data_IF_831289436844
#
_entry.id   IF_831289436844
#
_cell.length_a   1.000
_cell.length_b   1.000
_cell.length_c   1.000
_cell.angle_alpha   90.00
_cell.angle_beta   90.00
_cell.angle_gamma   90.00
#
_symmetry.space_group_name_H-M   'P 1'
#
loop_
_entity.id
_entity.type
_entity.pdbx_description
1 polymer ?
#
# COMPACT_ATOMS: atom_id res chain seq x y z
N UNK A 1 50.04 -45.26 3.05
CA UNK A 1 49.48 -44.15 3.55
C UNK A 1 49.59 -43.37 2.75
N UNK A 2 48.72 -42.42 2.35
CA UNK A 2 48.23 -40.82 2.27
C UNK A 2 49.87 -40.19 1.43
N UNK A 3 49.70 -39.27 0.58
CA UNK A 3 48.31 -38.59 0.03
C UNK A 3 48.49 -37.24 0.01
N UNK A 4 48.91 -36.38 -1.37
CA UNK A 4 48.47 -35.12 -1.40
C UNK A 4 48.96 -34.86 -2.76
N UNK A 5 47.53 -35.08 -3.84
CA UNK A 5 48.03 -34.10 -4.81
C UNK A 5 47.43 -32.46 -4.82
N UNK A 6 47.86 -31.37 -5.33
CA UNK A 6 47.94 -30.28 -4.89
C UNK A 6 47.17 -29.77 -6.33
N UNK A 7 45.88 -29.47 -6.09
CA UNK A 7 44.72 -29.25 -7.08
C UNK A 7 44.73 -27.39 -6.58
N UNK A 8 45.76 -26.85 -7.47
CA UNK A 8 45.00 -25.28 -8.07
C UNK A 8 43.75 -25.28 -8.72
N UNK A 9 42.76 -24.92 -7.49
CA UNK A 9 41.47 -24.34 -8.27
C UNK A 9 41.30 -23.33 -8.50
N UNK A 10 41.26 -23.36 -9.86
CA UNK A 10 40.99 -22.07 -10.15
C UNK A 10 39.49 -21.68 -10.37
N UNK A 11 38.77 -20.37 -9.69
CA UNK A 11 37.82 -19.91 -9.25
C UNK A 11 37.05 -19.29 -10.95
N UNK A 12 36.51 -20.35 -11.49
CA UNK A 12 35.49 -19.99 -13.00
C UNK A 12 34.53 -19.43 -12.28
N UNK A 13 34.50 -17.73 -12.21
CA UNK A 13 33.57 -17.12 -11.93
C UNK A 13 32.34 -16.62 -13.43
N UNK A 14 31.23 -17.94 -12.96
CA UNK A 14 30.40 -18.03 -14.48
C UNK A 14 29.36 -17.20 -13.44
N UNK A 15 29.22 -15.65 -14.16
CA UNK A 15 28.28 -14.50 -14.18
C UNK A 15 27.29 -15.35 -14.64
N UNK A 16 26.01 -16.29 -14.65
CA UNK A 16 25.00 -16.89 -14.73
C UNK A 16 23.76 -15.72 -14.78
N UNK A 17 23.85 -14.49 -15.73
CA UNK A 17 22.97 -14.02 -15.95
C UNK A 17 21.88 -14.43 -16.54
N UNK A 18 21.05 -15.92 -15.45
CA UNK A 18 20.11 -16.39 -16.75
C UNK A 18 18.37 -15.77 -15.93
N UNK A 19 18.14 -14.90 -16.82
CA UNK A 19 16.80 -14.43 -17.47
C UNK A 19 16.28 -15.75 -17.77
N UNK A 20 15.30 -16.14 -16.81
CA UNK A 20 14.06 -17.14 -17.22
C UNK A 20 12.85 -16.28 -17.74
N UNK A 21 13.05 -15.51 -18.77
CA UNK A 21 11.76 -15.07 -19.72
C UNK A 21 11.69 -16.46 -20.71
N UNK A 22 10.56 -17.04 -20.57
CA UNK A 22 10.27 -18.30 -21.46
C UNK A 22 10.38 -17.72 -23.30
N UNK A 23 11.12 -17.93 -24.08
CA UNK A 23 10.87 -17.57 -25.17
C UNK A 23 9.92 -18.04 -26.31
N UNK A 24 9.05 -17.60 -26.21
CA UNK A 24 7.52 -17.40 -27.43
C UNK A 24 7.56 -15.77 -28.01
N UNK A 25 7.62 -17.21 -29.17
CA UNK A 25 7.56 -16.40 -30.76
C UNK A 25 7.86 -14.72 -30.89
N UNK A 26 8.81 -14.49 -31.76
CA UNK A 26 9.05 -12.76 -32.50
C UNK A 26 8.38 -12.16 -33.27
N UNK A 27 6.50 -12.46 -32.79
CA UNK A 27 6.26 -11.50 -33.33
C UNK A 27 4.65 -11.04 -32.84
N UNK A 28 4.75 -11.71 -31.72
CA UNK A 28 3.47 -11.17 -30.34
C UNK A 28 4.17 -9.88 -29.89
N UNK A 29 2.53 -8.67 -29.52
CA UNK A 29 2.70 -7.91 -29.15
C UNK A 29 3.80 -7.91 -27.32
N UNK A 30 4.12 -7.14 -27.19
CA UNK A 30 5.33 -6.69 -25.89
C UNK A 30 4.37 -6.91 -24.79
N UNK A 31 4.23 -7.93 -23.90
CA UNK A 31 3.45 -8.15 -23.01
C UNK A 31 4.01 -6.75 -22.18
N UNK A 32 3.17 -6.30 -21.20
CA UNK A 32 2.90 -5.08 -20.48
C UNK A 32 3.33 -5.51 -19.24
N UNK A 33 4.74 -4.96 -19.14
CA UNK A 33 5.24 -5.56 -18.06
C UNK A 33 7.21 -5.79 -17.57
N UNK A 34 7.83 -5.14 -19.03
CA UNK A 34 8.93 -5.66 -19.27
C UNK A 34 9.69 -3.64 -18.78
N UNK A 35 9.14 -3.15 -17.59
CA UNK A 35 9.96 -1.64 -17.35
C UNK A 35 11.27 -2.28 -16.70
N UNK A 36 12.54 -1.63 -17.91
CA UNK A 36 13.67 -1.80 -17.20
C UNK A 36 13.86 -0.28 -16.87
N UNK A 37 13.57 0.06 -15.39
CA UNK A 37 15.40 1.14 -15.00
C UNK A 37 14.55 1.03 -13.20
N UNK A 38 16.16 1.02 -12.65
CA UNK A 38 16.08 0.83 -11.33
C UNK A 38 15.93 2.78 -10.74
N UNK A 39 14.69 2.73 -10.57
CA UNK A 39 14.64 3.39 -8.97
C UNK A 39 12.88 3.10 -8.72
N UNK A 40 13.05 1.94 -7.81
CA UNK A 40 11.49 1.22 -7.25
C UNK A 40 10.79 2.79 -6.50
N UNK A 41 9.94 3.35 -7.63
CA UNK A 41 9.51 4.24 -6.59
C UNK A 41 8.05 3.88 -6.21
N UNK A 42 7.80 4.02 -4.39
CA UNK A 42 7.26 3.69 -3.81
C UNK A 42 5.92 3.87 -4.17
N UNK A 43 5.26 2.46 -4.02
CA UNK A 43 3.85 2.57 -4.78
C UNK A 43 2.50 3.53 -4.03
N UNK A 44 2.76 3.55 -3.29
CA UNK A 44 1.59 5.10 -2.95
C UNK A 44 2.43 6.09 -3.56
N UNK A 45 3.51 6.53 -4.06
CA UNK A 45 4.35 7.76 -4.87
C UNK A 45 3.53 7.09 -6.00
N UNK A 46 3.27 6.13 -6.88
CA UNK A 46 3.08 5.88 -8.05
C UNK A 46 1.25 6.14 -8.14
N UNK A 47 0.78 5.87 -7.31
CA UNK A 47 -0.80 5.98 -6.83
C UNK A 47 -1.15 7.42 -7.03
N UNK A 48 -0.74 7.91 -5.73
CA UNK A 48 -1.16 9.60 -5.73
C UNK A 48 0.19 10.29 -6.56
N UNK A 49 0.47 9.99 -7.92
CA UNK A 49 0.67 10.61 -9.10
C UNK A 49 -0.85 10.76 -10.06
N UNK A 50 -1.43 9.94 -9.95
CA UNK A 50 -2.30 9.66 -11.04
C UNK A 50 -3.76 9.70 -10.42
N UNK A 51 -3.36 9.99 -9.12
CA UNK A 51 -5.07 10.24 -8.03
C UNK A 51 -5.02 11.11 -7.40
N UNK A 52 -6.00 12.34 -6.99
CA UNK A 52 -5.94 13.30 -6.29
C UNK A 52 -6.80 13.15 -5.01
N UNK A 53 -8.07 12.31 -5.30
CA UNK A 53 -9.00 11.67 -5.43
C UNK A 53 -9.31 10.67 -4.78
N UNK A 54 -9.67 9.86 -4.15
CA UNK A 54 -10.22 8.59 -4.04
C UNK A 54 -11.56 8.27 -2.83
N UNK A 55 -12.60 7.68 -2.96
CA UNK A 55 -13.33 7.36 -2.12
C UNK A 55 -12.62 5.75 -1.67
N UNK A 56 -13.43 5.62 -0.30
CA UNK A 56 -13.46 3.90 0.69
C UNK A 56 -14.89 3.34 -0.04
N UNK A 57 -14.87 2.29 -0.54
CA UNK A 57 -15.99 1.64 -0.13
C UNK A 57 -16.22 0.72 0.24
N UNK A 58 -14.80 0.04 0.63
CA UNK A 58 -15.24 -0.87 2.05
C UNK A 58 -14.26 -0.61 2.79
N UNK A 59 -14.29 -0.56 4.13
CA UNK A 59 -13.57 -0.40 4.99
C UNK A 59 -13.74 -1.88 6.14
N UNK A 60 -13.11 -2.40 6.97
CA UNK A 60 -13.06 -3.15 8.11
C UNK A 60 -13.34 -2.45 9.44
N UNK A 61 -13.80 -1.00 9.58
CA UNK A 61 -14.08 0.01 10.48
C UNK A 61 -15.66 0.43 9.69
N UNK A 62 -16.59 0.18 10.80
CA UNK A 62 -17.64 1.00 10.73
C UNK A 62 -17.69 2.27 10.60
N UNK A 63 -16.98 3.16 11.61
CA UNK A 63 -17.45 4.39 11.80
C UNK A 63 -16.76 5.15 10.78
N UNK A 64 -16.60 5.28 9.26
CA UNK A 64 -15.86 5.58 8.39
C UNK A 64 -17.15 5.91 7.34
N UNK A 65 -18.20 6.22 7.54
CA UNK A 65 -19.41 6.61 6.37
C UNK A 65 -18.89 7.42 5.20
N UNK A 66 -19.26 7.31 4.17
CA UNK A 66 -18.36 7.90 3.26
C UNK A 66 -17.11 8.94 3.53
N UNK A 67 -16.34 8.10 3.76
CA UNK A 67 -15.00 8.34 3.45
C UNK A 67 -14.23 8.53 1.89
N UNK A 68 -13.66 9.19 1.91
CA UNK A 68 -12.76 10.09 0.76
C UNK A 68 -11.77 10.61 1.01
N UNK A 69 -10.40 10.63 0.40
CA UNK A 69 -9.15 11.38 0.36
C UNK A 69 -8.68 12.34 -0.27
N UNK A 70 -8.55 13.02 -0.45
CA UNK A 70 -7.65 13.79 -1.19
C UNK A 70 -6.20 14.18 -0.70
N UNK A 71 -5.88 14.33 -1.83
CA UNK A 71 -3.84 14.31 -1.40
C UNK A 71 -3.20 15.04 -2.61
N UNK A 72 -2.41 15.70 -2.10
CA UNK A 72 -1.33 16.49 -2.68
C UNK A 72 0.34 15.92 -2.42
N UNK A 73 0.81 14.83 -3.39
CA UNK A 73 1.89 14.31 -3.11
C UNK A 73 2.90 15.31 -2.94
N UNK A 74 4.09 15.27 -2.52
CA UNK A 74 5.42 15.87 -2.40
C UNK A 74 6.49 15.20 -2.60
N UNK A 75 7.46 15.67 -2.55
CA UNK A 75 8.54 14.85 -2.93
C UNK A 75 9.47 13.71 -2.32
N UNK A 76 8.34 13.87 -1.11
CA UNK A 76 9.06 12.73 0.48
C UNK A 76 7.91 12.04 1.02
N UNK A 77 6.62 12.78 0.51
CA UNK A 77 5.31 12.24 0.92
C UNK A 77 3.89 12.64 0.54
N UNK A 78 3.09 12.74 1.34
CA UNK A 78 1.59 12.62 0.90
C UNK A 78 0.92 13.73 1.57
N UNK A 79 0.30 15.20 1.67
CA UNK A 79 -0.14 15.29 3.03
C UNK A 79 -1.92 15.67 1.99
N UNK A 80 -2.48 14.65 3.07
CA UNK A 80 -3.93 14.29 2.89
C UNK A 80 -4.91 14.47 3.95
N UNK A 81 -6.13 15.08 3.32
CA UNK A 81 -7.34 15.23 4.16
C UNK A 81 -8.56 14.03 3.66
N UNK A 82 -8.60 13.68 4.57
CA UNK A 82 -10.00 12.49 4.64
C UNK A 82 -11.48 13.20 5.22
N UNK A 83 -12.07 12.68 4.72
CA UNK A 83 -13.36 13.87 4.85
C UNK A 83 -14.02 12.61 5.01
N UNK A 84 -15.23 12.58 6.03
CA UNK A 84 -16.51 11.72 6.36
C UNK A 84 -17.65 12.45 6.27
N UNK A 85 -18.81 11.81 6.57
CA UNK A 85 -20.22 12.22 6.25
C UNK A 85 -20.36 12.87 7.58
N UNK A 86 -20.36 11.95 8.92
CA UNK A 86 -20.87 12.72 10.06
C UNK A 86 -19.98 13.72 10.98
N UNK A 87 -18.60 13.42 10.24
CA UNK A 87 -17.09 14.00 11.31
C UNK A 87 -16.27 15.25 10.64
N UNK A 88 -16.12 16.28 11.54
CA UNK A 88 -14.67 16.62 10.94
C UNK A 88 -13.88 16.20 9.88
N UNK A 89 -13.20 16.67 9.10
CA UNK A 89 -11.85 16.31 8.39
C UNK A 89 -11.07 16.09 9.22
N UNK A 90 -10.21 15.11 8.44
CA UNK A 90 -8.72 14.94 9.23
C UNK A 90 -7.26 14.55 8.44
N UNK A 91 -6.62 15.66 8.70
CA UNK A 91 -5.71 15.97 7.89
C UNK A 91 -4.26 15.15 8.51
N UNK A 92 -3.79 14.57 7.27
CA UNK A 92 -2.48 13.45 7.43
C UNK A 92 -1.39 13.95 6.71
N UNK A 93 -0.39 14.47 7.31
CA UNK A 93 1.36 14.43 6.57
C UNK A 93 1.86 13.19 6.82
N UNK A 94 1.77 12.57 5.31
CA UNK A 94 2.16 11.25 5.69
C UNK A 94 3.83 11.46 5.07
N UNK A 95 4.61 10.21 5.16
CA UNK A 95 6.14 10.46 4.65
C UNK A 95 6.23 9.12 3.95
N UNK A 96 6.85 9.36 3.07
CA UNK A 96 7.39 7.77 2.32
C UNK A 96 8.31 7.14 3.01
N UNK A 97 8.10 5.85 2.87
CA UNK A 97 9.29 4.81 3.89
C UNK A 97 9.17 3.81 2.20
N UNK A 98 10.65 2.86 2.60
CA UNK A 98 10.76 1.96 1.99
C UNK A 98 10.02 0.39 2.40
N UNK A 99 9.64 -0.42 1.10
CA UNK A 99 8.62 -1.80 1.06
C UNK A 99 7.10 -1.03 1.11
N UNK A 100 6.78 -0.13 0.13
CA UNK A 100 5.55 0.50 -0.20
C UNK A 100 4.74 1.08 0.87
N UNK A 101 5.41 1.65 1.53
CA UNK A 101 4.71 2.11 3.11
C UNK A 101 4.88 3.55 3.40
N UNK A 102 3.80 4.72 4.10
CA UNK A 102 3.80 5.71 4.59
C UNK A 102 3.46 5.81 5.67
N UNK A 103 3.97 6.66 6.47
CA UNK A 103 4.08 7.22 7.73
C UNK A 103 3.41 8.09 8.52
N UNK A 104 2.48 8.17 9.15
CA UNK A 104 1.80 9.49 9.76
C UNK A 104 2.55 9.62 11.35
N UNK A 105 3.21 10.34 11.73
CA UNK A 105 3.68 10.58 13.26
C UNK A 105 2.48 11.56 13.61
N UNK A 106 2.42 11.57 15.11
CA UNK A 106 1.14 12.25 16.20
C UNK A 106 1.47 12.27 16.84
N UNK A 107 1.16 13.11 17.80
CA UNK A 107 1.76 13.30 19.52
C UNK A 107 1.74 12.34 20.24
N UNK A 108 0.26 11.43 19.93
CA UNK A 108 -0.28 10.16 20.70
C UNK A 108 0.32 9.33 19.76
N UNK A 109 1.03 9.18 18.83
CA UNK A 109 1.55 7.81 18.21
C UNK A 109 1.74 7.99 16.92
N UNK A 110 1.35 6.93 16.07
CA UNK A 110 1.57 7.02 14.94
C UNK A 110 0.96 6.19 13.90
N UNK A 111 0.76 6.17 12.87
CA UNK A 111 -0.11 5.43 11.60
C UNK A 111 0.99 5.12 10.86
N UNK A 112 1.13 3.48 10.49
CA UNK A 112 2.00 3.26 9.19
C UNK A 112 0.91 2.71 8.33
N UNK A 113 0.53 3.38 7.26
CA UNK A 113 0.23 2.71 5.73
C UNK A 113 0.98 2.26 4.69
N UNK A 114 0.22 0.89 4.46
CA UNK A 114 1.22 -0.31 3.56
C UNK A 114 0.05 -0.50 2.32
N UNK A 115 0.64 -0.51 1.35
CA UNK A 115 -0.05 -0.77 -0.15
C UNK A 115 0.17 -2.35 0.06
N UNK A 116 -1.14 -3.11 -0.26
CA UNK A 116 -1.45 -4.26 -0.08
C UNK A 116 -2.00 -4.78 -1.69
N UNK A 117 -1.76 -3.98 -2.38
CA UNK A 117 -2.25 -4.04 -3.71
C UNK A 117 -3.00 -2.83 -4.42
N UNK A 118 -2.68 -2.22 -5.75
CA UNK A 118 -3.17 -1.49 -6.29
C UNK A 118 -3.50 -1.55 -8.10
N UNK A 119 -4.11 -1.38 -8.67
CA UNK A 119 -4.48 -1.05 -10.32
C UNK A 119 -4.60 0.25 -10.50
N UNK A 120 -5.33 0.37 -11.63
CA UNK A 120 -5.34 1.79 -12.09
C UNK A 120 -6.71 2.68 -11.48
N UNK A 121 -7.14 2.17 -10.57
CA UNK A 121 -8.35 2.81 -10.72
C UNK A 121 -8.88 2.31 -9.35
N UNK A 122 -7.83 1.59 -8.58
CA UNK A 122 -8.04 1.27 -7.24
C UNK A 122 -7.24 0.80 -6.56
N UNK A 123 -7.18 0.76 -5.46
CA UNK A 123 -6.04 0.39 -4.47
C UNK A 123 -6.70 -0.37 -3.25
N UNK A 124 -5.54 -0.94 -2.34
CA UNK A 124 -6.20 -1.83 -1.25
C UNK A 124 -5.23 -1.74 0.20
N UNK A 125 -5.24 -0.62 1.26
CA UNK A 125 -4.49 -0.28 2.23
C UNK A 125 -4.91 -1.21 3.52
N UNK A 126 -3.47 -1.02 3.87
CA UNK A 126 -3.69 -1.52 5.64
C UNK A 126 -3.03 -0.58 6.49
N UNK A 127 -3.79 -0.38 7.65
CA UNK A 127 -3.35 0.70 8.23
C UNK A 127 -2.98 -0.15 9.50
N UNK A 128 -1.98 0.52 10.27
CA UNK A 128 -1.41 -0.12 11.14
C UNK A 128 -1.40 1.06 12.38
N UNK A 129 -2.42 1.29 13.31
CA UNK A 129 -2.53 2.21 14.38
C UNK A 129 -1.65 1.83 15.78
N UNK A 130 -0.94 2.57 16.19
CA UNK A 130 -0.13 2.34 17.24
C UNK A 130 -0.53 3.61 18.22
N UNK A 131 -0.82 4.04 19.42
CA UNK A 131 -1.37 5.09 19.87
C UNK A 131 -0.42 4.92 21.42
N UNK A 132 -0.44 6.02 22.49
CA UNK A 132 0.50 6.11 23.48
C UNK A 132 -0.66 6.68 24.47
N UNK A 133 -0.15 6.17 25.46
CA UNK A 133 -1.34 6.91 26.47
C UNK A 133 -0.69 8.36 26.70
N UNK A 134 -1.33 9.08 26.82
CA UNK A 134 -1.24 10.47 27.32
C UNK A 134 -0.64 10.71 28.97
N UNK A 135 -1.34 9.92 29.61
CA UNK A 135 -1.37 9.97 30.90
C UNK A 135 0.08 9.49 31.62
N UNK A 136 1.06 8.84 30.64
CA UNK A 136 2.49 8.05 31.31
C UNK A 136 3.73 8.34 29.94
N UNK A 137 4.61 9.28 30.20
CA UNK A 137 5.85 9.50 29.78
C UNK A 137 6.48 8.15 29.65
N UNK A 138 6.01 7.39 30.25
CA UNK A 138 7.22 6.22 31.17
C UNK A 138 6.63 4.57 30.34
N UNK A 139 5.31 4.06 30.01
CA UNK A 139 4.84 3.19 29.58
C UNK A 139 5.55 2.74 27.93
N UNK A 140 6.37 1.98 27.61
CA UNK A 140 6.88 1.47 26.97
C UNK A 140 5.89 0.40 25.57
N UNK A 141 4.79 0.36 25.68
CA UNK A 141 3.43 -0.36 25.04
C UNK A 141 2.85 1.03 24.96
N UNK A 142 2.14 0.36 23.53
CA UNK A 142 0.76 1.36 23.53
C UNK A 142 -0.36 0.76 23.86
N UNK A 143 -0.89 1.52 24.34
CA UNK A 143 -2.49 1.76 25.11
C UNK A 143 -3.54 1.12 23.68
N UNK A 144 -3.34 1.44 22.42
CA UNK A 144 -4.12 0.62 21.45
C UNK A 144 -3.00 0.42 20.17
N UNK A 145 -3.24 -0.53 19.86
CA UNK A 145 -2.52 -0.83 18.40
C UNK A 145 -3.83 -1.49 17.45
N UNK A 146 -4.11 -1.40 16.57
CA UNK A 146 -5.28 -1.87 15.69
C UNK A 146 -4.51 -1.67 14.32
N UNK A 147 -5.59 -2.90 13.48
CA UNK A 147 -5.10 -3.00 12.24
C UNK A 147 -6.43 -2.52 11.34
N UNK A 148 -6.46 -1.66 10.18
CA UNK A 148 -7.87 -1.48 9.78
C UNK A 148 -6.93 -1.94 8.25
N UNK A 149 -8.28 -2.54 7.19
CA UNK A 149 -8.08 -2.44 5.82
C UNK A 149 -9.24 -1.60 5.29
N UNK A 150 -8.64 -0.70 4.09
CA UNK A 150 -9.76 -0.14 2.80
C UNK A 150 -9.61 -0.46 1.51
N UNK A 151 -10.65 -0.17 1.07
CA UNK A 151 -10.43 -0.74 -0.22
C UNK A 151 -11.14 0.58 -0.82
N UNK A 152 -10.41 1.50 -1.86
CA UNK A 152 -10.43 2.87 -2.25
C UNK A 152 -10.36 2.43 -3.71
N UNK A 153 -11.12 3.21 -4.32
CA UNK A 153 -11.37 3.49 -5.43
C UNK A 153 -11.51 5.17 -6.43
N UNK A 154 -11.07 5.45 -7.28
CA UNK A 154 -10.99 6.93 -7.97
C UNK A 154 -12.91 7.66 -7.88
N UNK A 155 -12.61 8.81 -7.65
CA UNK A 155 -14.04 9.22 -8.03
C UNK A 155 -15.15 8.79 -9.17
N UNK A 156 -14.14 8.59 -10.08
CA UNK A 156 -15.10 7.98 -11.64
C UNK A 156 -15.83 6.98 -11.57
N UNK A 157 -14.80 5.52 -10.35
CA UNK A 157 -15.16 4.68 -9.92
C UNK A 157 -16.08 4.02 -8.99
N UNK A 158 -16.34 5.02 -8.05
CA UNK A 158 -17.10 4.86 -6.49
C UNK A 158 -18.43 4.16 -6.65
N UNK A 159 -18.86 3.97 -7.80
CA UNK A 159 -20.31 3.13 -7.63
C UNK A 159 -19.32 2.15 -8.36
N UNK A 160 -18.94 1.53 -8.81
CA UNK A 160 -18.34 0.22 -9.40
C UNK A 160 -16.85 -0.03 -9.12
N UNK A 161 -16.83 -1.00 -8.32
CA UNK A 161 -15.30 -1.43 -7.64
C UNK A 161 -14.95 -1.95 -8.50
N UNK A 162 -13.53 -2.24 -9.31
CA UNK A 162 -13.10 -3.62 -9.67
C UNK A 162 -13.19 -4.75 -9.24
N UNK A 163 -13.19 -6.21 -9.85
CA UNK A 163 -13.34 -7.30 -9.15
C UNK A 163 -12.15 -7.80 -8.72
N UNK A 164 -11.09 -7.30 -9.18
CA UNK A 164 -9.62 -7.56 -9.20
C UNK A 164 -9.42 -6.64 -7.50
N UNK A 165 -9.34 -5.56 -7.61
CA UNK A 165 -9.72 -4.77 -6.16
C UNK A 165 -10.28 -5.18 -5.15
N UNK A 166 -11.68 -6.12 -5.16
CA UNK A 166 -12.76 -6.43 -4.49
C UNK A 166 -12.19 -8.32 -3.90
N UNK A 167 -11.53 -8.46 -4.73
CA UNK A 167 -10.68 -9.98 -4.18
C UNK A 167 -9.64 -9.64 -3.86
N UNK A 168 -9.16 -8.51 -3.77
CA UNK A 168 -7.54 -8.49 -3.31
C UNK A 168 -7.23 -8.44 -1.96
N UNK A 169 -8.78 -7.29 -1.32
CA UNK A 169 -8.93 -6.92 -0.51
C UNK A 169 -9.63 -7.82 0.52
N UNK A 170 -10.76 -8.97 -0.03
CA UNK A 170 -11.41 -9.61 0.90
C UNK A 170 -10.48 -11.17 1.12
N UNK A 171 -9.36 -11.39 0.46
CA UNK A 171 -8.33 -12.01 0.71
C UNK A 171 -7.61 -11.41 1.51
N UNK A 172 -7.40 -10.34 1.96
CA UNK A 172 -6.15 -9.21 2.87
C UNK A 172 -6.90 -9.08 4.00
N UNK A 173 -8.31 -8.92 4.20
CA UNK A 173 -9.39 -8.97 5.79
C UNK A 173 -9.40 -10.37 6.10
N UNK A 174 -9.11 -11.81 4.81
CA UNK A 174 -9.62 -12.91 5.35
C UNK A 174 -11.34 -13.22 6.51
N UNK A 175 -10.77 -12.71 7.71
CA UNK A 175 -12.54 -13.01 8.34
C UNK A 175 -12.62 -12.05 8.64
N UNK A 176 -11.81 -11.10 8.67
CA UNK A 176 -12.60 -9.35 9.41
C UNK A 176 -13.59 -9.09 8.87
N UNK A 177 -15.00 -8.74 9.48
CA UNK A 177 -16.03 -8.35 8.95
C UNK A 177 -15.73 -6.88 7.80
N UNK A 178 -16.46 -6.42 7.03
CA UNK A 178 -16.21 -5.74 6.18
C UNK A 178 -17.72 -5.02 6.36
N UNK A 179 -17.50 -3.88 6.38
CA UNK A 179 -18.57 -2.97 6.27
C UNK A 179 -18.56 -1.87 4.49
N UNK A 180 -19.39 -1.37 4.22
CA UNK A 180 -19.97 -1.06 3.11
C UNK A 180 -19.80 0.63 3.41
N UNK A 181 -18.77 1.51 3.03
CA UNK A 181 -18.66 2.54 3.23
C UNK A 181 -19.03 3.78 2.46
N UNK A 182 -18.85 3.44 1.01
CA UNK A 182 -19.57 4.25 0.11
C UNK A 182 -20.78 3.31 -0.30
N UNK A 183 -21.70 4.86 -0.30
CA UNK A 183 -23.56 4.82 -0.75
C UNK A 183 -23.69 5.75 -1.32
N UNK A 184 -24.78 5.56 -1.77
CA UNK A 184 -25.43 6.05 -2.88
C UNK A 184 -26.09 7.09 -2.01
N UNK A 185 -25.42 8.82 -2.28
CA UNK A 185 -26.05 9.80 -1.84
C UNK A 185 -24.53 10.26 -1.44
N UNK A 186 -23.64 10.48 -0.87
CA UNK A 186 -22.20 9.98 -0.30
C UNK A 186 -21.52 11.41 -1.20
N UNK A 187 -21.70 12.61 -0.25
CA UNK A 187 -21.56 14.07 -1.13
C UNK A 187 -19.84 13.93 -1.07
#
# INVERSE_FOLDING_TARGET
MTGTLKITVVALVLTAAGKLCNAVDKNGPTPPGCATENTTKNAFQLFWKNHTKVWTANSTVMFYNCEWEEANITQDGLAAITHFDTYNMIKFNWTFHNKDMMLCKREDGQIKRRMVYQSENCAVFVDQMKRRDNTSKTTVRPKFSGRQYRLVVDDTHKTEVPEDCKRRYYKATSRLQSYMIYREGCK
#
